data_IF_247124876451
#
_entry.id   IF_247124876451
#
_cell.length_a   1.000
_cell.length_b   1.000
_cell.length_c   1.000
_cell.angle_alpha   90.00
_cell.angle_beta   90.00
_cell.angle_gamma   90.00
#
_symmetry.space_group_name_H-M   'P 1'
#
loop_
_entity.id
_entity.type
_entity.pdbx_description
1 polymer ?
#
# COMPACT_ATOMS: atom_id res chain seq x y z
N UNK A 1 25.81 1.38 -31.25
CA UNK A 1 24.75 1.91 -30.51
C UNK A 1 24.38 1.14 -30.54
N UNK A 2 24.71 1.44 -30.90
CA UNK A 2 24.16 1.04 -30.52
C UNK A 2 22.84 0.66 -30.49
N UNK A 3 23.54 0.41 -31.14
CA UNK A 3 22.57 0.21 -30.90
C UNK A 3 21.65 -0.19 -30.67
N UNK A 4 22.13 0.21 -32.07
CA UNK A 4 21.17 -0.21 -31.74
C UNK A 4 20.85 -0.70 -31.95
N UNK A 5 20.65 -0.30 -32.98
CA UNK A 5 20.49 -0.93 -32.61
C UNK A 5 20.12 -0.66 -32.76
N UNK A 6 20.60 -0.82 -33.95
CA UNK A 6 20.31 -0.95 -34.17
C UNK A 6 20.00 -0.52 -34.18
N UNK A 7 20.12 0.02 -34.88
CA UNK A 7 19.34 0.42 -34.90
C UNK A 7 18.94 0.85 -34.90
N UNK A 8 19.46 1.46 -35.47
CA UNK A 8 18.87 1.23 -35.37
C UNK A 8 18.07 1.69 -34.92
N UNK A 9 18.38 1.83 -36.16
CA UNK A 9 17.38 2.70 -35.59
C UNK A 9 16.91 2.59 -35.73
N UNK A 10 17.04 2.92 -36.32
CA UNK A 10 16.52 2.94 -35.56
C UNK A 10 15.93 3.61 -35.49
N UNK A 11 16.10 4.37 -35.51
CA UNK A 11 16.14 4.78 -34.94
C UNK A 11 14.78 5.01 -34.93
N UNK A 12 14.74 5.43 -35.72
CA UNK A 12 14.17 5.87 -35.81
C UNK A 12 13.34 5.86 -35.42
N UNK A 13 12.97 5.86 -36.49
CA UNK A 13 12.37 5.98 -35.90
C UNK A 13 11.56 5.88 -35.01
N UNK A 14 11.38 6.16 -36.17
CA UNK A 14 11.01 6.19 -35.33
C UNK A 14 10.68 6.28 -34.83
N UNK A 15 10.50 5.95 -34.74
CA UNK A 15 10.52 6.31 -33.57
C UNK A 15 9.97 6.99 -32.88
N UNK A 16 8.75 7.53 -32.98
CA UNK A 16 8.06 8.18 -32.21
C UNK A 16 7.11 6.89 -31.88
N UNK A 17 6.59 5.95 -32.42
CA UNK A 17 5.59 5.24 -32.16
C UNK A 17 6.20 4.18 -30.93
N UNK A 18 7.17 4.02 -30.67
CA UNK A 18 8.01 3.41 -29.60
C UNK A 18 8.16 4.15 -28.36
N UNK A 19 8.48 5.94 -28.49
CA UNK A 19 8.56 6.54 -27.68
C UNK A 19 7.35 6.63 -26.92
N UNK A 20 6.22 6.73 -27.69
CA UNK A 20 4.84 6.80 -27.09
C UNK A 20 4.49 6.00 -26.32
N UNK A 21 4.89 4.40 -26.99
CA UNK A 21 4.56 3.11 -26.09
C UNK A 21 4.88 3.15 -25.08
N UNK A 22 6.40 3.56 -24.92
CA UNK A 22 6.94 3.47 -23.82
C UNK A 22 6.91 4.37 -22.51
N UNK A 23 6.29 5.51 -22.49
CA UNK A 23 5.78 6.62 -22.11
C UNK A 23 4.52 6.17 -21.27
N UNK A 24 3.49 5.64 -22.02
CA UNK A 24 2.79 5.07 -21.57
C UNK A 24 2.62 3.72 -20.45
N UNK A 25 3.54 3.25 -21.18
CA UNK A 25 3.82 1.82 -19.97
C UNK A 25 4.60 2.65 -18.66
N UNK A 26 5.05 3.35 -18.92
CA UNK A 26 5.77 3.80 -17.90
C UNK A 26 4.85 4.26 -16.94
N UNK A 27 4.05 5.31 -17.42
CA UNK A 27 3.19 5.97 -16.67
C UNK A 27 2.23 5.21 -15.85
N UNK A 28 1.57 3.63 -16.46
CA UNK A 28 0.43 2.75 -16.00
C UNK A 28 1.32 1.91 -14.95
N UNK A 29 2.15 1.98 -15.27
CA UNK A 29 3.29 1.50 -14.15
C UNK A 29 3.00 2.03 -12.64
N UNK A 30 3.46 3.54 -12.73
CA UNK A 30 3.42 4.52 -11.44
C UNK A 30 2.57 4.37 -11.02
N UNK A 31 1.20 4.51 -11.54
CA UNK A 31 -0.09 4.48 -11.58
C UNK A 31 -0.57 3.15 -10.85
N UNK A 32 -0.28 1.80 -11.27
CA UNK A 32 -0.22 0.42 -10.16
C UNK A 32 0.73 0.34 -9.33
N UNK A 33 1.93 0.60 -9.03
CA UNK A 33 2.53 1.28 -7.88
C UNK A 33 1.81 1.64 -6.70
N UNK A 34 1.75 2.89 -7.03
CA UNK A 34 0.50 3.86 -6.54
C UNK A 34 -0.69 2.81 -5.62
N UNK A 35 -1.20 2.67 -6.31
CA UNK A 35 -2.64 1.67 -6.15
C UNK A 35 -1.97 0.38 -5.51
N UNK A 36 -1.02 -0.01 -5.73
CA UNK A 36 -0.44 -0.84 -4.23
C UNK A 36 -0.46 -1.35 -3.20
N UNK A 37 0.64 0.25 -3.27
CA UNK A 37 0.72 1.19 -2.05
C UNK A 37 -0.68 1.06 -0.93
N UNK A 38 -1.50 2.23 -1.87
CA UNK A 38 -2.50 2.53 -1.12
C UNK A 38 -3.24 1.39 -0.99
N UNK A 39 -3.66 0.64 -1.48
CA UNK A 39 -4.35 -0.91 -1.43
C UNK A 39 -3.70 -1.40 0.42
N UNK A 40 -2.68 -1.45 -0.11
CA UNK A 40 -2.13 -1.93 1.24
C UNK A 40 -2.02 -1.57 2.39
N UNK A 41 -2.05 -0.07 2.11
CA UNK A 41 -2.13 1.00 3.83
C UNK A 41 -4.03 0.44 3.67
N UNK A 42 -4.66 0.30 3.57
CA UNK A 42 -6.12 -0.06 3.40
C UNK A 42 -6.02 -0.98 4.11
N UNK A 43 -5.77 -2.62 3.49
CA UNK A 43 -6.02 -4.03 3.96
C UNK A 43 -5.71 -3.71 5.13
N UNK A 44 -4.35 -2.98 5.49
CA UNK A 44 -4.13 -2.95 6.83
C UNK A 44 -4.55 -2.27 7.86
N UNK A 45 -5.22 -1.28 7.43
CA UNK A 45 -6.30 -0.36 8.78
C UNK A 45 -7.48 -1.21 8.73
N UNK A 46 -8.53 -2.10 7.40
CA UNK A 46 -9.33 -2.69 7.83
C UNK A 46 -9.02 -4.30 8.68
N UNK A 47 -7.63 -5.15 8.49
CA UNK A 47 -7.26 -5.40 9.57
C UNK A 47 -6.75 -5.50 10.71
N UNK A 48 -6.84 -3.88 11.17
CA UNK A 48 -6.11 -3.47 12.37
C UNK A 48 -7.43 -3.45 13.09
N UNK A 49 -8.05 -3.03 12.63
CA UNK A 49 -9.56 -2.23 12.90
C UNK A 49 -10.81 -3.50 13.35
N UNK A 50 -10.63 -3.95 12.58
CA UNK A 50 -11.40 -5.72 12.89
C UNK A 50 -10.77 -6.30 14.11
N UNK A 51 -9.53 -6.52 14.58
CA UNK A 51 -9.14 -7.10 15.54
C UNK A 51 -9.38 -6.13 16.81
N UNK A 52 -8.96 -4.76 16.23
CA UNK A 52 -9.31 -4.08 18.18
C UNK A 52 -11.05 -4.11 18.50
N UNK A 53 -11.97 -4.06 17.04
CA UNK A 53 -13.19 -3.72 17.36
C UNK A 53 -14.43 -4.71 16.85
N UNK A 54 -13.64 -5.62 16.31
CA UNK A 54 -14.75 -6.69 15.63
C UNK A 54 -14.76 -6.73 13.77
N UNK A 55 -15.10 -7.65 13.55
CA UNK A 55 -15.53 -7.87 12.29
C UNK A 55 -16.87 -6.93 11.63
N UNK A 56 -17.68 -6.76 13.04
CA UNK A 56 -18.94 -6.03 12.30
C UNK A 56 -19.09 -4.41 12.12
N UNK A 57 -19.31 -3.56 10.64
CA UNK A 57 -19.02 -2.63 10.79
C UNK A 57 -19.67 -2.25 11.22
N UNK A 58 -21.26 -2.62 11.45
CA UNK A 58 -22.66 -1.91 12.29
C UNK A 58 -22.20 -1.50 13.78
N UNK A 59 -20.90 -1.88 14.58
CA UNK A 59 -20.46 -2.50 15.56
C UNK A 59 -19.21 -1.73 15.89
N UNK A 60 -18.50 -1.64 14.20
CA UNK A 60 -17.38 -1.00 14.92
C UNK A 60 -16.81 0.31 13.64
N UNK A 61 -16.85 1.60 14.23
CA UNK A 61 -16.99 2.64 13.43
C UNK A 61 -15.42 3.23 12.45
N UNK A 62 -14.33 2.50 13.63
CA UNK A 62 -13.08 3.00 12.36
C UNK A 62 -13.27 1.50 11.28
N UNK A 63 -14.00 0.47 11.48
CA UNK A 63 -13.97 -0.36 10.71
C UNK A 63 -14.87 0.16 9.61
N UNK A 64 -15.77 0.63 9.75
CA UNK A 64 -16.77 1.44 8.55
C UNK A 64 -15.90 2.77 7.80
N UNK A 65 -15.04 3.20 8.72
CA UNK A 65 -13.82 4.54 8.05
C UNK A 65 -13.13 3.31 6.78
N UNK A 66 -12.49 2.80 7.55
CA UNK A 66 -11.92 1.33 6.42
C UNK A 66 -12.49 1.12 5.36
N UNK A 67 -13.99 0.76 5.42
CA UNK A 67 -14.73 -0.03 4.40
C UNK A 67 -14.92 1.19 3.10
N UNK A 68 -15.20 2.59 4.01
CA UNK A 68 -15.33 3.67 3.34
C UNK A 68 -14.24 3.76 2.25
N UNK A 69 -12.86 3.92 2.44
CA UNK A 69 -11.79 4.56 2.00
C UNK A 69 -11.73 3.18 1.04
N UNK A 70 -12.00 1.91 1.12
CA UNK A 70 -11.94 0.79 0.01
C UNK A 70 -12.43 0.73 -0.81
N UNK A 71 -13.85 1.17 -0.51
CA UNK A 71 -14.95 1.34 -1.31
C UNK A 71 -15.04 2.62 -2.12
N UNK A 72 -14.56 3.62 -1.84
CA UNK A 72 -13.29 5.18 -2.77
C UNK A 72 -12.61 4.42 -4.02
N UNK A 73 -11.49 2.98 -3.31
CA UNK A 73 -10.45 3.32 -3.76
C UNK A 73 -10.86 1.97 -4.96
N UNK A 74 -11.89 1.37 -5.37
CA UNK A 74 -12.36 0.40 -5.99
C UNK A 74 -11.84 -0.90 -5.32
N UNK A 75 -11.20 -0.94 -4.36
CA UNK A 75 -10.97 -2.60 -3.13
C UNK A 75 -11.88 -3.45 -4.11
N UNK A 76 -11.70 -4.78 -4.62
CA UNK A 76 -12.76 -6.07 -4.92
C UNK A 76 -12.61 -6.57 -3.26
N UNK A 77 -14.08 -6.52 -3.48
CA UNK A 77 -14.99 -7.49 -1.87
C UNK A 77 -14.24 -8.08 -1.59
N UNK A 78 -13.08 -9.26 -1.91
CA UNK A 78 -12.62 -10.70 -1.50
C UNK A 78 -11.66 -9.80 -1.01
N UNK A 79 -11.17 -8.79 -1.17
CA UNK A 79 -9.64 -8.48 -0.67
C UNK A 79 -10.43 -7.92 0.36
N UNK A 80 -11.44 -6.86 0.77
CA UNK A 80 -11.72 -6.64 1.88
C UNK A 80 -12.03 -7.75 2.78
N UNK A 81 -12.61 -8.89 2.57
CA UNK A 81 -13.31 -9.80 2.99
C UNK A 81 -11.77 -10.50 3.93
N UNK A 82 -10.97 -10.47 2.71
CA UNK A 82 -9.98 -11.61 3.41
C UNK A 82 -9.17 -10.70 4.44
N UNK A 83 -9.52 -9.38 4.52
CA UNK A 83 -8.65 -8.66 5.41
C UNK A 83 -9.40 -7.94 6.44
N UNK A 84 -10.48 -8.27 6.84
CA UNK A 84 -11.30 -8.22 8.03
C UNK A 84 -11.06 -10.02 8.62
N UNK A 85 -11.28 -11.48 7.91
CA UNK A 85 -10.83 -12.18 8.22
C UNK A 85 -9.34 -12.43 9.06
N UNK A 86 -8.79 -11.56 8.34
CA UNK A 86 -7.08 -11.74 8.85
C UNK A 86 -6.99 -10.92 10.42
N UNK A 87 -7.62 -10.03 10.43
CA UNK A 87 -8.04 -9.25 11.69
C UNK A 87 -8.47 -10.02 12.48
N UNK A 88 -9.69 -11.06 12.54
CA UNK A 88 -10.24 -11.43 13.45
C UNK A 88 -9.49 -13.00 13.99
N UNK A 89 -8.70 -13.09 12.93
CA UNK A 89 -8.10 -14.40 13.43
C UNK A 89 -8.95 -15.45 12.42
N UNK A 90 -9.53 -15.50 11.73
CA UNK A 90 -10.11 -16.49 11.04
C UNK A 90 -9.13 -16.90 9.76
N UNK A 91 -7.83 -16.44 9.63
CA UNK A 91 -7.32 -16.57 8.34
C UNK A 91 -6.13 -16.65 9.05
N UNK A 92 -5.56 -17.43 9.05
CA UNK A 92 -3.98 -18.17 9.75
C UNK A 92 -2.81 -17.07 8.79
N UNK A 93 -2.00 -16.82 9.36
CA UNK A 93 -0.88 -15.61 8.87
C UNK A 93 -0.79 -14.18 9.89
N UNK A 94 -0.44 -13.12 9.33
CA UNK A 94 0.29 -12.32 10.36
C UNK A 94 -0.31 -11.60 10.66
N UNK A 95 -0.20 -10.95 12.22
CA UNK A 95 -1.10 -10.08 12.95
C UNK A 95 -0.03 -8.87 12.70
N UNK A 96 -0.99 -7.57 12.38
CA UNK A 96 -0.94 -6.26 12.22
C UNK A 96 -1.05 -5.87 13.96
N UNK A 97 0.07 -5.21 14.01
CA UNK A 97 0.13 -4.14 15.18
C UNK A 97 0.40 -3.06 15.56
N UNK A 98 -0.40 -2.14 16.16
CA UNK A 98 -0.21 -0.76 15.92
C UNK A 98 0.77 -0.14 17.51
N UNK A 99 1.83 0.37 16.33
CA UNK A 99 3.41 0.74 17.58
C UNK A 99 3.13 2.56 17.48
N UNK A 100 3.42 3.15 18.76
CA UNK A 100 3.78 4.28 18.81
C UNK A 100 5.34 4.46 19.47
N UNK A 101 5.95 5.45 18.04
CA UNK A 101 7.58 5.30 18.51
C UNK A 101 7.70 6.81 18.76
N UNK A 102 8.35 7.18 20.14
CA UNK A 102 8.89 8.58 20.62
C UNK A 102 9.96 8.82 19.55
N UNK A 103 10.30 9.59 19.44
CA UNK A 103 12.11 9.95 19.18
C UNK A 103 12.65 11.66 18.75
N UNK A 104 13.37 12.06 19.29
CA UNK A 104 13.83 13.73 19.58
C UNK A 104 14.55 13.84 18.14
N UNK A 105 14.12 15.04 17.11
CA UNK A 105 14.60 15.77 16.18
C UNK A 105 15.54 16.67 16.83
N UNK A 106 16.54 17.47 15.70
CA UNK A 106 17.49 18.32 15.76
C UNK A 106 16.84 19.52 16.95
N UNK A 107 17.16 20.38 17.90
CA UNK A 107 16.50 21.10 18.87
C UNK A 107 15.82 20.89 19.74
N UNK A 108 15.59 19.65 20.10
CA UNK A 108 14.62 19.21 20.83
C UNK A 108 13.33 19.07 20.20
N UNK A 109 12.63 19.39 19.22
CA UNK A 109 11.66 19.03 18.53
C UNK A 109 11.47 17.26 19.15
N UNK A 110 10.02 17.33 19.74
CA UNK A 110 9.62 15.64 19.99
C UNK A 110 8.76 15.23 18.71
N UNK A 111 9.13 13.81 18.44
CA UNK A 111 8.64 13.76 17.26
C UNK A 111 7.63 11.85 17.57
N UNK A 112 6.60 11.88 17.32
CA UNK A 112 5.44 10.58 17.29
C UNK A 112 5.19 10.30 16.17
N UNK A 113 6.10 9.04 16.44
CA UNK A 113 5.39 8.03 15.17
C UNK A 113 4.42 7.34 15.31
N UNK A 114 3.55 6.73 14.69
CA UNK A 114 2.31 5.88 14.61
C UNK A 114 2.80 4.68 13.71
N UNK A 115 2.43 3.80 14.04
CA UNK A 115 3.25 2.70 12.49
C UNK A 115 2.17 1.57 12.91
N UNK A 116 2.00 1.05 11.83
CA UNK A 116 0.91 -0.31 11.46
C UNK A 116 1.89 -1.17 10.60
N UNK A 117 2.14 -2.47 11.69
CA UNK A 117 2.76 -3.14 10.89
C UNK A 117 2.97 -4.70 11.35
N UNK A 118 3.04 -5.71 10.38
CA UNK A 118 3.07 -6.78 11.05
C UNK A 118 4.20 -7.73 11.32
N UNK A 119 5.51 -6.42 11.07
CA UNK A 119 6.85 -7.16 11.81
C UNK A 119 7.18 -5.99 12.39
N UNK A 120 7.60 -6.09 14.06
CA UNK A 120 7.85 -4.94 14.55
C UNK A 120 9.43 -4.61 14.62
N UNK A 121 9.71 -5.69 14.54
CA UNK A 121 11.74 -6.12 14.14
C UNK A 121 12.28 -5.38 12.75
N UNK A 122 11.45 -5.45 11.68
CA UNK A 122 11.60 -4.50 10.76
C UNK A 122 11.45 -3.60 10.75
N UNK A 123 10.17 -3.05 11.26
CA UNK A 123 9.89 -1.56 11.59
C UNK A 123 11.03 -0.70 12.06
N UNK A 124 11.45 -1.45 13.38
CA UNK A 124 12.08 -0.55 14.07
C UNK A 124 13.75 -0.07 13.43
N UNK A 125 14.05 -1.35 12.43
CA UNK A 125 15.30 -1.25 11.84
C UNK A 125 14.80 -0.28 10.80
N UNK A 126 13.99 0.25 10.14
CA UNK A 126 13.35 1.54 9.27
C UNK A 126 13.33 2.28 9.74
N UNK A 127 13.09 2.46 11.18
CA UNK A 127 12.73 3.56 11.63
C UNK A 127 14.02 4.69 11.88
#
# INVERSE_FOLDING_TARGET
MRSVINSPAKEKYSMSGHSKWASIKHKKSAVDAKRGKMFTKIIREISVAARVGGGDPDANPRLRTALLKAKLANMPKDNIDRAIKKGTGELEGTEYSELTYEAYGPGGVAILIEVLTDNRNRTAAEL
#
